data_IF_030439944891
#
_entry.id   IF_030439944891
#
_cell.length_a   1.000
_cell.length_b   1.000
_cell.length_c   1.000
_cell.angle_alpha   90.00
_cell.angle_beta   90.00
_cell.angle_gamma   90.00
#
_symmetry.space_group_name_H-M   'P 1'
#
loop_
_entity.id
_entity.type
_entity.pdbx_description
1 polymer ?
#
# COMPACT_ATOMS: atom_id res chain seq x y z
N UNK A 1 -38.81 -41.01 -51.31
CA UNK A 1 -37.73 -40.01 -51.33
C UNK A 1 -37.73 -38.69 -50.36
N UNK A 2 -37.02 -39.00 -48.99
CA UNK A 2 -37.48 -38.08 -48.19
C UNK A 2 -36.30 -36.51 -48.31
N UNK A 3 -36.71 -35.53 -48.50
CA UNK A 3 -35.99 -34.85 -48.39
C UNK A 3 -35.54 -33.88 -47.12
N UNK A 4 -34.52 -34.02 -46.80
CA UNK A 4 -33.97 -33.87 -45.76
C UNK A 4 -32.48 -32.22 -46.09
N UNK A 5 -33.34 -31.17 -46.03
CA UNK A 5 -32.09 -30.44 -45.76
C UNK A 5 -32.70 -28.72 -45.29
N UNK A 6 -32.66 -28.41 -44.24
CA UNK A 6 -32.39 -26.91 -43.75
C UNK A 6 -32.49 -26.75 -42.28
N UNK A 7 -31.35 -27.55 -41.84
CA UNK A 7 -31.21 -27.77 -40.26
C UNK A 7 -29.52 -28.15 -39.71
N UNK A 8 -28.83 -26.59 -40.35
CA UNK A 8 -27.50 -26.72 -39.38
C UNK A 8 -27.04 -25.22 -39.98
N UNK A 9 -27.06 -24.46 -39.15
CA UNK A 9 -25.59 -23.22 -38.77
C UNK A 9 -26.42 -22.15 -38.23
N UNK A 10 -26.98 -22.28 -36.84
CA UNK A 10 -26.68 -21.13 -36.15
C UNK A 10 -25.51 -20.81 -35.33
N UNK A 11 -24.38 -21.41 -35.55
CA UNK A 11 -22.74 -21.40 -35.15
C UNK A 11 -22.29 -20.31 -35.10
N UNK A 12 -22.70 -19.80 -37.23
CA UNK A 12 -21.90 -18.48 -37.54
C UNK A 12 -22.49 -17.36 -37.54
N UNK A 13 -23.84 -17.41 -37.21
CA UNK A 13 -24.31 -15.87 -36.85
C UNK A 13 -24.14 -15.48 -35.89
N UNK A 14 -23.89 -15.97 -34.62
CA UNK A 14 -23.79 -15.90 -33.26
C UNK A 14 -22.50 -14.89 -32.79
N UNK A 15 -21.45 -14.97 -33.56
CA UNK A 15 -20.39 -14.90 -33.90
C UNK A 15 -20.50 -13.24 -34.50
N UNK A 16 -20.90 -13.18 -35.28
CA UNK A 16 -21.29 -12.28 -36.56
C UNK A 16 -22.22 -11.20 -35.59
N UNK A 17 -23.54 -11.48 -35.01
CA UNK A 17 -24.34 -10.70 -33.79
C UNK A 17 -23.25 -10.35 -32.63
N UNK A 18 -22.63 -11.34 -32.08
CA UNK A 18 -21.58 -10.52 -31.30
C UNK A 18 -20.97 -9.73 -31.43
N UNK A 19 -20.35 -9.57 -32.53
CA UNK A 19 -19.28 -8.59 -33.01
C UNK A 19 -20.05 -7.22 -33.44
N UNK A 20 -21.56 -7.23 -33.90
CA UNK A 20 -22.10 -6.11 -33.95
C UNK A 20 -22.55 -5.67 -33.04
N UNK A 21 -23.11 -6.55 -32.01
CA UNK A 21 -23.48 -6.00 -30.50
C UNK A 21 -22.31 -5.33 -30.06
N UNK A 22 -20.94 -6.23 -29.95
CA UNK A 22 -20.05 -5.16 -28.99
C UNK A 22 -19.94 -4.10 -30.19
N UNK A 23 -19.07 -3.96 -31.51
CA UNK A 23 -19.32 -2.82 -32.21
C UNK A 23 -20.19 -1.74 -31.95
N UNK A 24 -21.50 -2.34 -31.88
CA UNK A 24 -22.60 -1.03 -31.14
C UNK A 24 -22.52 -0.71 -29.80
N UNK A 25 -22.22 -1.66 -28.87
CA UNK A 25 -22.07 -0.78 -27.73
C UNK A 25 -20.45 0.06 -27.59
N UNK A 26 -19.56 -0.38 -28.53
CA UNK A 26 -18.02 0.52 -28.49
C UNK A 26 -18.79 2.10 -29.00
N UNK A 27 -19.55 2.02 -30.15
CA UNK A 27 -20.36 3.48 -30.56
C UNK A 27 -21.27 3.89 -29.91
N UNK A 28 -21.82 3.40 -28.55
CA UNK A 28 -22.44 4.15 -27.54
C UNK A 28 -21.78 4.32 -26.68
N UNK A 29 -20.54 4.48 -26.46
CA UNK A 29 -19.69 4.75 -25.46
C UNK A 29 -19.33 6.30 -25.66
N UNK A 30 -20.03 7.02 -25.59
CA UNK A 30 -19.88 9.02 -25.65
C UNK A 30 -19.56 8.81 -23.85
N UNK A 31 -18.08 9.63 -23.95
CA UNK A 31 -17.24 9.62 -22.60
C UNK A 31 -17.53 11.11 -22.52
N UNK A 32 -17.92 12.03 -23.27
CA UNK A 32 -17.99 13.34 -23.50
C UNK A 32 -19.26 14.70 -23.19
N UNK A 33 -20.23 13.08 -23.35
CA UNK A 33 -21.77 13.71 -23.47
C UNK A 33 -22.41 14.56 -22.66
N UNK A 34 -21.67 14.87 -21.18
CA UNK A 34 -21.57 15.66 -19.85
C UNK A 34 -20.49 16.38 -20.09
N UNK A 35 -19.96 16.57 -20.95
CA UNK A 35 -18.60 17.89 -20.65
C UNK A 35 -18.99 19.22 -21.07
N UNK A 36 -18.97 20.58 -20.63
CA UNK A 36 -19.34 21.68 -20.80
C UNK A 36 -18.67 21.97 -21.96
N UNK A 37 -19.43 23.10 -22.91
CA UNK A 37 -19.23 23.74 -24.05
C UNK A 37 -17.83 24.98 -23.24
N UNK A 38 -17.06 24.42 -24.43
CA UNK A 38 -15.71 25.46 -24.39
C UNK A 38 -14.57 24.40 -23.43
N UNK A 39 -15.15 23.08 -22.77
CA UNK A 39 -14.49 22.63 -22.08
C UNK A 39 -13.95 21.45 -22.49
N UNK A 40 -12.97 20.74 -22.39
CA UNK A 40 -12.14 19.42 -22.73
C UNK A 40 -12.18 18.66 -22.01
N UNK A 41 -12.72 17.29 -21.91
CA UNK A 41 -12.13 15.83 -21.44
C UNK A 41 -10.36 15.83 -21.41
N UNK A 42 -9.83 15.86 -19.98
CA UNK A 42 -8.22 14.94 -20.01
C UNK A 42 -8.79 13.62 -20.03
N UNK A 43 -8.08 13.23 -21.70
CA UNK A 43 -8.05 11.22 -21.73
C UNK A 43 -6.73 11.14 -21.07
N UNK A 44 -5.56 12.03 -21.77
CA UNK A 44 -4.43 11.23 -21.66
C UNK A 44 -3.47 12.24 -21.33
N UNK A 45 -2.12 11.96 -20.47
CA UNK A 45 -0.49 12.53 -19.96
C UNK A 45 -0.18 11.86 -20.60
N UNK A 46 0.73 12.64 -22.05
CA UNK A 46 2.33 11.94 -22.08
C UNK A 46 3.25 12.75 -21.94
N UNK A 47 4.38 11.74 -22.21
CA UNK A 47 5.67 12.24 -21.24
C UNK A 47 6.89 11.84 -22.87
N UNK A 48 6.85 12.94 -22.99
CA UNK A 48 8.43 12.97 -24.25
C UNK A 48 9.76 13.42 -23.59
N UNK A 49 10.72 12.74 -23.68
CA UNK A 49 11.86 13.02 -23.32
C UNK A 49 12.73 13.32 -24.57
N UNK A 50 13.03 14.85 -24.42
CA UNK A 50 14.20 15.40 -25.18
C UNK A 50 15.53 15.09 -25.02
N UNK A 51 16.02 14.28 -23.97
CA UNK A 51 17.25 13.77 -23.45
C UNK A 51 17.14 12.24 -23.14
N UNK A 52 18.34 11.63 -23.14
CA UNK A 52 18.16 10.40 -23.09
C UNK A 52 17.53 9.91 -21.53
N UNK A 53 16.60 9.08 -21.67
CA UNK A 53 15.48 8.59 -21.03
C UNK A 53 16.77 7.88 -19.26
N UNK A 54 15.95 8.47 -18.16
CA UNK A 54 16.90 8.13 -16.95
C UNK A 54 15.99 6.89 -16.06
N UNK A 55 16.95 6.04 -15.61
CA UNK A 55 16.29 4.95 -14.83
C UNK A 55 14.90 5.16 -14.07
N UNK A 56 15.26 5.98 -13.61
CA UNK A 56 13.91 6.99 -12.25
C UNK A 56 12.15 7.41 -13.44
N UNK A 57 12.50 7.30 -14.46
CA UNK A 57 11.96 8.47 -15.56
C UNK A 57 10.11 7.73 -15.16
N UNK A 58 10.14 6.40 -15.09
CA UNK A 58 8.82 5.56 -14.45
C UNK A 58 8.16 6.23 -13.53
N UNK A 59 8.50 6.78 -12.79
CA UNK A 59 8.01 7.50 -11.88
C UNK A 59 7.37 8.85 -11.62
N UNK A 60 8.02 9.42 -12.34
CA UNK A 60 7.05 11.08 -12.73
C UNK A 60 5.76 11.25 -13.43
N UNK A 61 5.56 10.02 -14.01
CA UNK A 61 3.87 10.36 -14.02
C UNK A 61 3.48 10.09 -13.00
N UNK A 62 3.51 9.44 -11.60
CA UNK A 62 3.28 9.78 -9.87
C UNK A 62 2.92 11.29 -9.87
N UNK A 63 3.76 12.42 -10.14
CA UNK A 63 3.71 13.36 -9.58
C UNK A 63 3.08 14.22 -10.49
N UNK A 64 2.43 14.04 -11.86
CA UNK A 64 1.50 15.11 -12.35
C UNK A 64 0.26 14.98 -11.18
N UNK A 65 -0.22 16.56 -11.06
CA UNK A 65 -1.46 16.47 -10.59
C UNK A 65 -2.81 16.46 -11.13
N UNK A 66 -2.79 16.38 -12.15
CA UNK A 66 -4.39 15.95 -12.80
C UNK A 66 -3.72 14.61 -13.87
N UNK A 67 -4.88 13.86 -13.47
CA UNK A 67 -4.92 12.39 -13.65
C UNK A 67 -6.38 12.27 -14.80
N UNK A 68 -6.17 11.65 -15.65
CA UNK A 68 -7.17 11.33 -16.42
C UNK A 68 -8.62 10.49 -15.50
N UNK A 69 -9.19 10.49 -15.76
CA UNK A 69 -10.30 9.51 -15.30
C UNK A 69 -9.75 7.88 -15.62
N UNK A 70 -9.88 6.82 -14.31
CA UNK A 70 -9.10 5.73 -14.68
C UNK A 70 -9.46 4.85 -15.17
N UNK A 71 -8.99 4.07 -16.38
CA UNK A 71 -9.55 3.28 -17.00
C UNK A 71 -9.68 1.75 -16.57
N UNK A 72 -10.89 1.03 -15.57
CA UNK A 72 -10.87 0.34 -14.84
C UNK A 72 -11.29 -1.08 -16.18
N UNK A 73 -11.63 -1.60 -17.05
CA UNK A 73 -11.74 -2.41 -17.85
C UNK A 73 -11.29 -1.72 -19.34
N UNK A 74 -10.41 -3.27 -19.56
CA UNK A 74 -9.01 -2.69 -20.52
C UNK A 74 -8.78 -1.21 -21.02
N UNK A 75 -9.25 -0.43 -22.10
CA UNK A 75 -9.27 0.66 -22.54
C UNK A 75 -10.15 1.50 -21.83
N UNK A 76 -10.90 1.38 -21.31
CA UNK A 76 -12.40 2.20 -21.41
C UNK A 76 -12.26 2.56 -19.73
N UNK A 77 -12.64 4.25 -19.98
CA UNK A 77 -12.83 4.54 -18.32
C UNK A 77 -14.28 4.43 -17.97
N UNK A 78 -14.83 3.52 -17.40
CA UNK A 78 -16.27 2.66 -16.86
C UNK A 78 -16.88 3.62 -16.43
N UNK A 79 -16.28 3.99 -15.57
CA UNK A 79 -16.99 4.77 -14.24
C UNK A 79 -17.60 6.54 -14.56
N UNK A 80 -16.36 7.15 -16.07
CA UNK A 80 -16.79 8.23 -16.65
C UNK A 80 -17.77 7.72 -17.84
N UNK A 81 -17.39 6.28 -18.19
CA UNK A 81 -18.76 5.67 -19.21
C UNK A 81 -20.42 6.09 -18.31
N UNK A 82 -20.74 5.22 -17.21
CA UNK A 82 -21.53 5.20 -16.28
C UNK A 82 -21.82 6.32 -15.77
N UNK A 83 -21.34 7.77 -15.31
CA UNK A 83 -21.52 8.87 -15.50
C UNK A 83 -22.35 9.71 -16.74
N UNK A 84 -21.51 9.77 -17.72
CA UNK A 84 -22.22 10.20 -18.87
C UNK A 84 -23.48 9.05 -19.54
N UNK A 85 -23.77 7.72 -18.78
CA UNK A 85 -24.99 7.05 -19.12
C UNK A 85 -26.24 7.85 -18.22
N UNK A 86 -25.86 8.01 -16.86
CA UNK A 86 -26.79 8.13 -15.78
C UNK A 86 -27.68 9.52 -16.59
N UNK A 87 -29.05 9.84 -16.37
CA UNK A 87 -29.85 10.92 -16.82
C UNK A 87 -29.99 11.44 -16.02
N UNK A 88 -29.37 12.82 -17.19
CA UNK A 88 -29.94 14.32 -16.26
C UNK A 88 -30.66 14.64 -14.86
N UNK A 89 -31.94 14.03 -15.64
CA UNK A 89 -32.68 14.49 -14.98
C UNK A 89 -33.27 14.06 -13.49
N UNK A 90 -31.98 13.08 -12.85
CA UNK A 90 -32.12 12.10 -11.58
C UNK A 90 -30.31 13.11 -10.89
N UNK A 91 -29.81 13.70 -11.36
CA UNK A 91 -28.75 14.31 -10.57
C UNK A 91 -28.98 14.47 -9.22
N UNK A 92 -29.77 16.21 -9.34
CA UNK A 92 -30.23 16.87 -8.33
C UNK A 92 -30.59 15.61 -7.29
N UNK A 93 -32.00 14.98 -7.36
CA UNK A 93 -32.33 13.86 -6.34
C UNK A 93 -31.38 12.65 -6.25
N UNK A 94 -30.23 12.49 -7.19
CA UNK A 94 -29.63 11.21 -6.54
C UNK A 94 -28.69 12.14 -5.37
N UNK A 95 -28.24 13.05 -5.91
CA UNK A 95 -27.16 13.84 -4.96
C UNK A 95 -27.77 13.93 -3.36
N UNK A 96 -28.95 14.55 -3.64
CA UNK A 96 -29.99 14.54 -2.12
C UNK A 96 -30.20 13.23 -1.46
N UNK A 97 -30.58 12.17 -2.22
CA UNK A 97 -30.82 10.85 -1.86
C UNK A 97 -29.71 10.14 -1.45
N UNK A 98 -28.26 10.58 -1.90
CA UNK A 98 -27.23 9.49 -1.45
C UNK A 98 -27.26 10.40 -0.18
N UNK A 99 -27.31 11.62 0.06
CA UNK A 99 -26.31 12.63 1.24
C UNK A 99 -27.01 11.49 2.71
N UNK A 100 -27.94 11.27 2.58
CA UNK A 100 -28.46 10.44 3.70
C UNK A 100 -27.88 9.11 4.54
N UNK A 101 -28.05 8.74 5.36
CA UNK A 101 -27.41 7.40 6.29
C UNK A 101 -27.88 6.30 5.27
N UNK A 102 -26.87 4.80 5.11
CA UNK A 102 -27.62 4.37 4.15
C UNK A 102 -28.81 3.42 4.73
N UNK A 103 -28.91 3.54 6.29
CA UNK A 103 -30.29 2.96 6.21
C UNK A 103 -31.51 3.49 6.24
N UNK A 104 -31.37 4.79 5.98
CA UNK A 104 -32.62 5.43 5.69
C UNK A 104 -32.68 5.45 4.59
N UNK A 105 -31.74 5.28 3.49
CA UNK A 105 -32.15 4.89 1.56
C UNK A 105 -32.94 3.90 1.11
N UNK A 106 -34.45 4.10 1.70
CA UNK A 106 -35.61 2.94 1.48
C UNK A 106 -35.97 3.31 0.09
N UNK A 107 -37.36 3.15 -0.13
CA UNK A 107 -38.04 3.41 -1.26
C UNK A 107 -38.97 4.25 -0.52
N UNK A 108 -39.59 4.71 0.59
CA UNK A 108 -40.28 5.59 1.15
C UNK A 108 -39.39 7.15 0.83
N UNK A 109 -38.34 6.66 1.21
CA UNK A 109 -37.43 8.51 0.93
C UNK A 109 -37.27 8.70 -0.47
N UNK A 110 -37.37 7.62 -1.44
CA UNK A 110 -37.32 8.04 -2.68
C UNK A 110 -38.39 8.51 -3.33
N UNK A 111 -39.91 8.47 -2.87
CA UNK A 111 -40.93 8.48 -3.40
C UNK A 111 -40.81 9.74 -2.96
N UNK A 112 -41.15 10.46 -1.32
CA UNK A 112 -40.63 11.64 -0.67
C UNK A 112 -40.04 12.30 -1.53
N UNK A 113 -38.55 12.27 -1.98
CA UNK A 113 -37.74 12.85 -2.80
C UNK A 113 -38.27 13.17 -4.14
N UNK A 114 -38.87 12.14 -5.12
CA UNK A 114 -39.16 12.30 -6.50
C UNK A 114 -40.59 13.29 -6.14
N UNK A 115 -41.55 13.37 -4.95
CA UNK A 115 -42.59 14.48 -4.92
C UNK A 115 -42.02 15.63 -4.50
N UNK A 116 -40.91 15.88 -3.90
CA UNK A 116 -39.89 17.39 -3.65
C UNK A 116 -39.76 17.67 -5.29
N UNK A 117 -39.00 17.36 -5.63
CA UNK A 117 -38.42 17.35 -6.98
C UNK A 117 -39.35 17.25 -8.68
N UNK A 118 -40.96 17.21 -7.80
CA UNK A 118 -41.95 17.08 -8.66
C UNK A 118 -41.83 16.12 -10.08
N UNK A 119 -40.91 15.21 -9.78
CA UNK A 119 -41.08 13.83 -10.86
C UNK A 119 -42.03 12.90 -10.27
N UNK A 120 -43.26 13.25 -10.41
CA UNK A 120 -44.83 12.09 -9.92
C UNK A 120 -44.36 11.04 -10.56
N UNK A 121 -43.75 10.99 -12.49
CA UNK A 121 -43.97 10.02 -12.93
C UNK A 121 -42.50 8.58 -12.61
N UNK A 122 -41.96 9.56 -11.61
CA UNK A 122 -41.17 8.05 -11.27
C UNK A 122 -41.06 7.82 -9.51
N UNK A 123 -42.38 7.84 -9.04
CA UNK A 123 -42.84 7.62 -7.94
C UNK A 123 -43.43 6.43 -7.61
N UNK A 124 -42.93 5.43 -6.94
CA UNK A 124 -42.95 3.84 -7.22
C UNK A 124 -41.51 3.06 -7.91
N UNK A 125 -41.32 3.57 -8.60
CA UNK A 125 -39.75 3.03 -9.58
C UNK A 125 -38.91 2.82 -8.66
N UNK A 126 -38.01 1.64 -9.32
CA UNK A 126 -36.43 1.47 -7.92
C UNK A 126 -35.37 2.02 -8.47
N UNK A 127 -35.43 3.26 -9.92
CA UNK A 127 -34.78 3.18 -10.72
C UNK A 127 -32.90 2.44 -9.87
N UNK A 128 -33.13 1.10 -10.40
CA UNK A 128 -31.96 0.99 -10.24
C UNK A 128 -30.67 0.79 -10.72
N UNK A 129 -31.20 1.08 -11.96
CA UNK A 129 -29.71 1.37 -13.05
C UNK A 129 -29.22 2.84 -12.95
N UNK A 130 -30.06 3.70 -12.75
CA UNK A 130 -29.73 4.98 -12.42
C UNK A 130 -29.00 5.16 -10.92
N UNK A 131 -29.14 4.33 -10.11
CA UNK A 131 -28.58 4.29 -8.37
C UNK A 131 -27.19 3.53 -8.82
N UNK A 132 -27.05 2.87 -10.00
CA UNK A 132 -26.12 2.16 -10.58
C UNK A 132 -25.26 3.24 -10.97
N UNK A 133 -25.71 4.15 -11.92
CA UNK A 133 -24.92 4.57 -12.71
C UNK A 133 -24.18 5.60 -11.69
N UNK A 134 -25.20 6.84 -11.08
CA UNK A 134 -24.87 7.67 -10.02
C UNK A 134 -23.56 7.13 -8.95
N UNK A 135 -23.69 5.94 -8.08
CA UNK A 135 -22.68 5.22 -7.75
C UNK A 135 -21.66 5.18 -8.01
N UNK A 136 -21.93 4.55 -9.26
CA UNK A 136 -20.73 4.04 -9.80
C UNK A 136 -19.53 5.31 -10.64
N UNK A 137 -20.18 6.00 -11.22
CA UNK A 137 -19.98 7.26 -12.11
C UNK A 137 -19.12 7.96 -11.48
N UNK A 138 -18.11 8.39 -12.08
CA UNK A 138 -17.13 9.58 -12.13
C UNK A 138 -17.30 10.75 -12.81
N UNK A 139 -16.99 11.95 -12.61
CA UNK A 139 -17.39 13.42 -13.50
C UNK A 139 -16.45 13.35 -13.98
N UNK A 140 -16.27 13.71 -15.34
CA UNK A 140 -15.31 13.85 -16.30
C UNK A 140 -14.22 14.92 -15.73
N UNK A 141 -12.79 14.67 -16.20
CA UNK A 141 -11.52 15.36 -15.33
C UNK A 141 -11.51 15.99 -16.33
N UNK A 142 -12.07 17.51 -16.53
CA UNK A 142 -11.72 18.98 -17.15
C UNK A 142 -10.42 19.20 -17.27
N UNK A 143 -9.81 19.42 -18.27
CA UNK A 143 -8.45 19.77 -18.48
C UNK A 143 -8.33 20.94 -17.94
N UNK A 144 -7.59 21.44 -16.92
CA UNK A 144 -7.37 22.41 -16.21
C UNK A 144 -5.94 22.85 -16.57
N UNK A 145 -5.63 24.37 -17.55
CA UNK A 145 -4.32 24.55 -17.61
C UNK A 145 -3.26 24.65 -16.44
N UNK A 146 -3.75 25.79 -15.30
CA UNK A 146 -3.66 25.94 -14.18
C UNK A 146 -2.58 24.40 -13.32
N UNK A 147 -3.50 23.15 -13.11
CA UNK A 147 -3.13 22.06 -12.80
C UNK A 147 -2.00 21.45 -13.51
N UNK A 148 -1.91 21.65 -14.84
CA UNK A 148 -1.19 20.99 -15.78
C UNK A 148 0.15 22.07 -15.67
N UNK A 149 0.32 22.92 -15.20
CA UNK A 149 1.51 23.85 -15.07
C UNK A 149 1.77 23.68 -13.54
N UNK A 150 1.19 23.46 -12.18
CA UNK A 150 1.68 22.79 -11.31
C UNK A 150 1.92 21.10 -11.16
N UNK A 151 2.04 20.65 -12.43
CA UNK A 151 2.27 19.04 -13.04
C UNK A 151 3.64 19.18 -13.27
N UNK A 152 3.74 20.34 -13.86
CA UNK A 152 4.85 20.25 -14.63
C UNK A 152 6.08 20.87 -13.55
N UNK A 153 5.13 21.69 -12.86
CA UNK A 153 6.57 21.85 -11.59
C UNK A 153 7.00 21.44 -10.87
N UNK A 154 5.91 20.53 -10.66
CA UNK A 154 5.97 19.02 -9.45
C UNK A 154 6.86 18.01 -10.27
N UNK A 155 6.72 17.58 -11.44
CA UNK A 155 7.91 16.72 -11.88
C UNK A 155 9.37 17.55 -12.27
N UNK A 156 9.21 19.00 -12.43
CA UNK A 156 10.37 19.70 -12.00
C UNK A 156 11.37 19.81 -10.41
N UNK A 157 10.27 19.58 -9.31
CA UNK A 157 10.91 19.53 -8.29
C UNK A 157 11.27 18.21 -8.09
N UNK A 158 10.52 16.90 -8.93
CA UNK A 158 11.11 15.63 -8.28
C UNK A 158 12.30 15.26 -8.71
N UNK A 159 12.52 15.83 -10.14
CA UNK A 159 14.03 15.39 -10.92
C UNK A 159 15.19 16.31 -10.27
N UNK A 160 14.80 17.73 -9.60
CA UNK A 160 15.75 18.64 -8.67
C UNK A 160 16.07 17.77 -7.26
N UNK A 161 15.13 16.64 -6.95
CA UNK A 161 15.62 15.95 -5.65
C UNK A 161 15.91 14.52 -6.11
N UNK A 162 16.12 14.29 -7.76
CA UNK A 162 16.75 13.30 -8.19
C UNK A 162 18.05 13.61 -8.57
N UNK A 163 18.51 14.62 -8.15
CA UNK A 163 20.01 15.29 -8.54
C UNK A 163 19.91 16.40 -10.09
N UNK A 164 18.85 16.66 -10.77
CA UNK A 164 18.98 17.20 -11.68
C UNK A 164 18.63 18.50 -11.76
N UNK A 165 18.95 19.43 -10.70
CA UNK A 165 18.37 20.97 -10.48
C UNK A 165 18.36 21.85 -11.73
N UNK A 166 18.47 21.47 -12.75
CA UNK A 166 18.56 22.34 -14.32
C UNK A 166 17.48 21.74 -14.59
N UNK A 167 17.10 20.76 -14.35
CA UNK A 167 16.10 20.13 -15.06
C UNK A 167 14.56 21.21 -15.47
N UNK A 168 14.11 21.04 -16.69
CA UNK A 168 13.18 21.42 -17.42
C UNK A 168 11.71 21.00 -17.88
N UNK A 169 10.61 21.01 -17.59
CA UNK A 169 9.37 20.43 -17.86
C UNK A 169 8.58 21.63 -18.85
N UNK A 170 8.42 21.42 -19.86
CA UNK A 170 7.42 22.54 -20.48
C UNK A 170 6.08 21.64 -20.68
N UNK A 171 5.37 21.86 -21.20
CA UNK A 171 4.15 21.11 -21.36
C UNK A 171 3.36 21.81 -22.57
N UNK A 172 2.35 20.91 -23.49
CA UNK A 172 1.64 21.24 -24.67
C UNK A 172 -0.06 21.05 -24.62
N UNK A 173 -0.92 21.60 -24.08
CA UNK A 173 -2.37 20.76 -24.44
C UNK A 173 -2.86 20.52 -25.94
N UNK A 174 -3.05 19.54 -25.87
CA UNK A 174 -3.48 19.60 -27.73
C UNK A 174 -5.01 19.31 -27.20
N UNK A 175 -5.88 19.90 -27.98
CA UNK A 175 -6.82 20.15 -27.94
C UNK A 175 -8.03 19.34 -29.40
N UNK A 176 -8.95 18.45 -29.29
CA UNK A 176 -9.79 18.61 -30.28
C UNK A 176 -11.05 18.95 -29.92
N UNK A 177 -11.72 20.22 -30.86
CA UNK A 177 -12.64 20.50 -30.10
C UNK A 177 -14.11 19.98 -30.79
N UNK A 178 -13.59 18.60 -31.67
CA UNK A 178 -14.89 18.15 -32.75
C UNK A 178 -14.92 17.24 -31.43
N UNK A 179 -14.23 16.53 -30.97
CA UNK A 179 -14.53 15.44 -29.67
C UNK A 179 -14.55 15.87 -28.62
N UNK A 180 -14.50 17.13 -27.82
CA UNK A 180 -14.12 17.51 -26.73
C UNK A 180 -13.19 16.47 -25.98
N UNK A 181 -12.08 16.60 -26.45
CA UNK A 181 -11.29 15.96 -25.60
C UNK A 181 -9.76 16.50 -25.80
N UNK A 182 -8.92 16.59 -24.90
CA UNK A 182 -7.82 16.76 -24.75
C UNK A 182 -6.88 15.96 -24.08
N UNK A 183 -5.51 15.97 -25.02
CA UNK A 183 -4.57 15.51 -24.31
C UNK A 183 -3.29 16.52 -23.79
N UNK A 184 -2.37 16.37 -22.64
CA UNK A 184 -1.54 17.00 -21.97
C UNK A 184 -0.43 16.56 -22.32
N UNK A 185 0.69 16.67 -23.33
CA UNK A 185 2.12 16.78 -23.59
C UNK A 185 3.07 16.86 -22.86
N UNK A 186 3.34 16.51 -21.77
CA UNK A 186 4.82 16.67 -20.93
C UNK A 186 5.81 16.57 -21.69
N UNK A 187 6.94 17.78 -21.82
CA UNK A 187 8.84 17.92 -22.25
C UNK A 187 9.35 17.76 -21.80
N UNK A 188 10.04 16.64 -21.28
CA UNK A 188 10.84 16.47 -20.08
C UNK A 188 12.61 16.94 -20.71
N UNK A 189 12.84 17.59 -20.04
CA UNK A 189 14.71 17.98 -20.39
C UNK A 189 15.35 17.70 -18.98
N UNK A 190 16.24 16.94 -18.54
CA UNK A 190 16.81 16.38 -17.15
C UNK A 190 17.76 17.78 -17.27
N UNK A 191 18.39 17.33 -18.74
CA UNK A 191 19.94 18.55 -18.59
C UNK A 191 20.81 17.59 -17.49
N UNK A 192 22.47 18.38 -17.57
CA UNK A 192 23.66 17.45 -16.85
C UNK A 192 23.00 17.93 -15.15
N UNK A 193 23.20 16.42 -14.54
CA UNK A 193 22.59 16.21 -12.79
C UNK A 193 23.88 16.48 -12.34
N UNK A 194 23.61 17.21 -10.98
CA UNK A 194 24.92 17.69 -9.61
C UNK A 194 25.43 16.65 -8.90
N UNK A 195 26.59 16.46 -9.42
CA UNK A 195 27.21 15.49 -8.62
C UNK A 195 28.34 15.54 -7.31
N UNK A 196 28.23 14.93 -6.40
CA UNK A 196 29.05 14.95 -5.03
C UNK A 196 30.51 15.05 -5.21
N UNK A 197 31.30 16.33 -5.72
CA UNK A 197 32.79 16.28 -5.83
C UNK A 197 33.34 15.69 -4.90
N UNK A 198 33.24 15.89 -3.50
CA UNK A 198 34.09 15.52 -2.68
C UNK A 198 33.19 15.21 -1.46
N UNK A 199 33.28 14.13 -0.80
CA UNK A 199 32.73 13.63 0.40
C UNK A 199 33.20 13.87 1.77
N UNK A 200 32.79 14.85 3.03
CA UNK A 200 33.04 14.89 4.46
C UNK A 200 32.41 14.03 5.64
N UNK A 201 32.85 14.11 6.42
CA UNK A 201 31.93 13.99 7.68
C UNK A 201 32.31 15.09 8.62
N UNK A 202 31.61 15.18 9.34
CA UNK A 202 31.91 15.91 10.85
C UNK A 202 30.77 14.94 12.13
N UNK A 203 31.47 14.32 12.79
CA UNK A 203 31.18 13.62 13.66
C UNK A 203 31.43 13.55 14.82
N UNK A 204 31.46 14.61 16.17
CA UNK A 204 31.90 14.93 17.05
C UNK A 204 32.31 14.00 18.06
N UNK A 205 31.14 13.06 18.26
CA UNK A 205 31.00 12.00 19.36
C UNK A 205 31.97 10.99 18.57
N UNK A 206 32.94 10.31 19.61
CA UNK A 206 34.29 9.26 19.18
C UNK A 206 33.15 8.08 18.65
N UNK A 207 31.98 7.50 19.69
CA UNK A 207 31.65 6.45 19.72
C UNK A 207 30.75 6.40 18.23
N UNK A 208 30.18 7.27 17.86
CA UNK A 208 29.35 7.34 16.68
C UNK A 208 30.63 7.04 15.66
N UNK A 209 31.47 7.86 15.56
CA UNK A 209 32.55 8.28 14.79
C UNK A 209 33.44 7.09 14.30
N UNK A 210 33.80 6.12 15.60
CA UNK A 210 34.45 4.57 15.41
C UNK A 210 33.52 3.74 14.46
N UNK A 211 31.97 3.60 14.79
CA UNK A 211 31.06 2.76 14.45
C UNK A 211 30.46 3.40 12.96
N UNK A 212 30.58 4.70 12.29
CA UNK A 212 30.27 4.92 11.34
C UNK A 212 31.94 4.17 10.17
N UNK A 213 33.03 4.21 10.78
CA UNK A 213 34.36 4.51 10.40
C UNK A 213 34.41 3.12 10.44
N UNK A 214 34.21 2.11 11.02
CA UNK A 214 33.99 0.61 10.67
C UNK A 214 33.39 0.01 9.84
N UNK A 215 32.42 0.72 9.43
CA UNK A 215 30.96 0.56 8.50
C UNK A 215 31.41 1.44 7.12
N UNK A 216 32.46 2.26 7.01
CA UNK A 216 32.29 3.71 5.82
C UNK A 216 32.66 2.66 4.72
N UNK A 217 32.49 1.69 4.12
CA UNK A 217 32.53 1.22 2.63
C UNK A 217 31.22 0.26 2.64
N UNK A 218 30.51 0.39 3.62
CA UNK A 218 28.87 0.32 3.30
C UNK A 218 28.62 1.72 3.07
N UNK A 219 28.59 2.30 3.36
CA UNK A 219 28.06 3.88 2.27
C UNK A 219 27.59 3.66 1.44
N UNK A 220 26.52 4.51 1.23
CA UNK A 220 25.57 4.16 0.01
C UNK A 220 25.86 5.78 -1.00
N UNK A 221 27.00 6.65 -0.08
CA UNK A 221 27.43 7.56 -0.66
C UNK A 221 29.07 7.68 -1.35
N UNK A 222 29.29 8.17 -2.37
CA UNK A 222 30.76 8.19 -2.71
C UNK A 222 31.03 9.58 -3.76
N UNK A 223 31.90 10.13 -3.43
CA UNK A 223 32.28 10.88 -4.33
C UNK A 223 32.28 10.55 -5.91
N UNK A 224 31.96 11.84 -6.76
CA UNK A 224 31.43 11.39 -8.15
C UNK A 224 29.91 10.71 -8.87
N UNK A 225 28.99 10.12 -7.70
CA UNK A 225 27.96 10.34 -8.26
C UNK A 225 26.95 11.22 -8.11
N UNK A 226 25.91 11.15 -8.30
CA UNK A 226 24.76 12.20 -8.34
C UNK A 226 24.31 12.60 -6.75
N UNK A 227 24.33 13.40 -7.01
CA UNK A 227 23.90 14.23 -5.91
C UNK A 227 22.12 14.06 -5.23
N UNK A 228 22.12 12.91 -5.47
CA UNK A 228 20.11 12.20 -5.50
C UNK A 228 19.95 11.86 -3.78
N UNK A 229 18.68 12.90 -3.63
CA UNK A 229 18.20 13.04 -2.30
C UNK A 229 17.65 11.19 -1.84
N UNK A 230 17.22 11.06 -2.88
CA UNK A 230 16.36 9.51 -2.37
C UNK A 230 17.61 8.80 -1.78
N UNK A 231 19.02 8.83 -2.03
CA UNK A 231 20.36 8.14 -1.97
C UNK A 231 20.64 8.52 -0.18
N UNK A 232 20.59 10.02 -0.25
CA UNK A 232 20.67 10.52 0.96
C UNK A 232 19.91 10.10 2.05
N UNK A 233 18.86 9.55 1.90
CA UNK A 233 17.56 9.59 2.88
C UNK A 233 17.87 7.89 3.05
N UNK A 234 17.96 7.11 2.38
CA UNK A 234 18.99 5.66 2.28
C UNK A 234 19.89 5.63 2.94
N UNK A 235 20.95 6.53 3.11
CA UNK A 235 22.08 6.67 3.59
C UNK A 235 22.30 6.53 5.44
N UNK A 236 21.06 7.68 5.66
CA UNK A 236 20.78 8.26 7.06
C UNK A 236 19.83 7.05 7.71
N UNK A 237 18.72 5.93 7.11
CA UNK A 237 18.07 5.23 7.66
C UNK A 237 19.24 4.24 7.53
N UNK A 238 20.25 3.74 6.84
CA UNK A 238 21.21 2.69 7.02
C UNK A 238 21.98 3.27 7.80
N UNK A 239 22.38 4.76 8.34
CA UNK A 239 23.67 4.78 9.74
C UNK A 239 22.13 5.07 10.93
N UNK A 240 21.01 5.17 10.88
CA UNK A 240 20.25 4.36 12.16
C UNK A 240 20.07 3.06 12.27
N UNK A 241 20.20 2.91 11.69
CA UNK A 241 19.85 1.18 11.64
C UNK A 241 21.34 0.62 12.29
N UNK A 242 22.16 1.26 12.21
CA UNK A 242 23.55 0.60 12.26
C UNK A 242 23.94 1.16 13.82
N UNK A 243 23.57 2.54 14.17
CA UNK A 243 24.03 2.85 15.46
C UNK A 243 22.74 2.54 16.57
N UNK A 244 21.48 1.86 16.05
CA UNK A 244 20.61 1.31 16.72
C UNK A 244 21.11 -0.15 17.60
N UNK A 245 21.40 -0.74 16.41
CA UNK A 245 21.98 -1.93 16.03
C UNK A 245 23.40 -2.21 17.18
N UNK A 246 23.95 -0.67 17.41
CA UNK A 246 25.37 -0.80 18.57
C UNK A 246 24.92 0.03 20.03
N UNK A 247 23.79 -0.15 19.88
CA UNK A 247 23.11 0.07 21.30
C UNK A 247 22.63 1.55 21.95
N UNK A 248 22.79 2.65 20.47
CA UNK A 248 22.65 3.90 20.60
C UNK A 248 21.19 4.22 20.86
N UNK A 249 20.37 3.58 22.11
CA UNK A 249 18.63 3.49 21.86
C UNK A 249 18.05 5.23 21.99
N UNK A 250 17.62 5.00 20.84
CA UNK A 250 16.90 6.51 20.51
C UNK A 250 17.84 7.34 19.71
N UNK A 251 18.78 7.07 19.09
CA UNK A 251 20.08 7.75 17.91
C UNK A 251 18.89 8.06 16.72
N UNK A 252 18.49 9.60 16.28
CA UNK A 252 18.18 10.10 15.45
C UNK A 252 16.68 9.85 15.76
N UNK A 253 16.25 10.13 16.45
CA UNK A 253 14.10 10.01 16.45
C UNK A 253 13.67 11.65 16.43
N UNK A 254 14.45 12.57 16.75
CA UNK A 254 13.93 13.42 16.17
C UNK A 254 13.99 13.80 14.27
N UNK A 255 15.13 13.10 13.66
CA UNK A 255 15.57 12.66 12.50
C UNK A 255 16.51 14.07 12.00
N UNK A 256 16.89 14.77 13.33
CA UNK A 256 17.38 16.16 13.00
C UNK A 256 19.35 15.76 13.43
N UNK A 257 19.27 14.70 13.71
CA UNK A 257 20.95 14.52 14.53
C UNK A 257 21.62 13.80 13.16
N UNK A 258 21.34 13.18 12.66
CA UNK A 258 21.89 13.08 10.73
C UNK A 258 21.24 13.89 9.92
N UNK A 259 22.40 14.99 9.11
CA UNK A 259 22.05 15.52 7.93
C UNK A 259 23.09 15.95 7.31
N UNK A 260 22.55 16.34 6.27
CA UNK A 260 23.90 16.82 4.79
C UNK A 260 24.11 17.91 4.37
N UNK A 261 25.42 18.30 4.10
CA UNK A 261 25.08 20.21 3.70
C UNK A 261 25.43 20.23 2.40
N UNK A 262 25.03 20.46 1.51
CA UNK A 262 25.45 20.47 0.21
C UNK A 262 26.25 22.12 -0.37
N UNK A 263 27.63 22.51 -0.28
CA UNK A 263 27.84 23.61 -0.66
C UNK A 263 28.00 23.98 -1.95
N UNK A 264 27.11 24.53 -2.67
CA UNK A 264 26.16 24.70 -3.75
C UNK A 264 27.03 26.24 -4.17
N UNK A 265 27.67 27.21 -3.46
CA UNK A 265 27.82 28.63 -3.23
C UNK A 265 28.90 28.53 -4.31
N UNK A 266 30.00 27.03 -4.94
CA UNK A 266 30.86 27.82 -5.57
C UNK A 266 30.32 27.37 -7.16
N UNK A 267 29.94 26.01 -7.24
CA UNK A 267 29.45 25.64 -8.14
C UNK A 267 28.08 24.63 -8.06
N UNK A 268 27.06 24.63 -8.53
CA UNK A 268 25.84 24.01 -8.65
C UNK A 268 25.94 22.35 -9.51
N UNK A 269 26.70 22.21 -10.29
CA UNK A 269 27.28 21.21 -10.79
C UNK A 269 28.07 19.95 -10.25
N UNK A 270 28.97 20.42 -10.04
CA UNK A 270 30.15 19.56 -8.51
C UNK A 270 29.84 20.37 -7.55
N UNK A 271 29.18 19.41 -6.48
CA UNK A 271 29.25 20.39 -5.31
C UNK A 271 29.37 19.35 -4.20
N UNK A 272 30.40 20.08 -3.01
CA UNK A 272 30.80 19.21 -2.07
C UNK A 272 30.05 18.88 -0.89
N UNK A 273 29.64 17.91 -0.14
CA UNK A 273 28.88 17.24 0.23
C UNK A 273 29.60 16.56 2.01
N UNK A 274 28.57 17.58 2.89
CA UNK A 274 29.29 16.83 4.47
C UNK A 274 28.72 16.06 4.95
N UNK A 275 28.31 15.14 5.56
CA UNK A 275 27.70 14.11 6.40
C UNK A 275 27.47 14.95 7.77
N UNK A 276 26.47 15.45 8.80
CA UNK A 276 27.04 16.16 9.89
C UNK A 276 25.80 14.79 10.74
N UNK A 277 26.73 14.37 12.26
CA UNK A 277 26.08 13.78 13.15
C UNK A 277 26.18 14.36 14.23
N UNK A 278 24.97 15.18 15.02
CA UNK A 278 25.27 15.71 15.63
C UNK A 278 24.08 15.77 16.95
N UNK A 279 24.00 15.34 17.96
CA UNK A 279 22.94 14.96 19.30
C UNK A 279 22.30 16.19 19.26
N UNK A 280 22.63 17.38 19.48
CA UNK A 280 22.20 18.70 19.78
C UNK A 280 23.40 19.69 19.55
N UNK A 281 22.79 21.09 20.12
CA UNK A 281 23.80 22.01 19.53
C UNK A 281 25.24 22.11 20.53
N UNK A 282 25.45 21.36 21.48
CA UNK A 282 26.18 21.47 22.27
C UNK A 282 27.16 19.74 22.49
N UNK A 283 26.63 19.25 21.24
CA UNK A 283 27.35 17.83 21.63
C UNK A 283 27.00 17.23 22.66
N UNK A 284 26.26 16.66 22.69
CA UNK A 284 26.11 16.12 24.47
C UNK A 284 26.54 14.38 24.05
N UNK A 285 27.34 13.62 24.38
CA UNK A 285 27.84 12.52 24.39
C UNK A 285 26.44 11.29 24.49
N UNK A 286 26.64 10.36 23.33
CA UNK A 286 25.50 9.53 22.83
C UNK A 286 25.89 8.18 24.06
N UNK A 287 25.16 8.04 24.71
CA UNK A 287 25.10 6.71 25.39
C UNK A 287 24.76 5.12 24.88
N UNK A 288 24.98 4.33 25.45
CA UNK A 288 24.90 2.89 25.05
C UNK A 288 24.42 2.40 25.77
N UNK A 289 22.89 1.83 25.42
CA UNK A 289 22.39 1.33 26.15
C UNK A 289 21.99 -0.35 26.60
N UNK A 290 21.52 -0.43 27.92
CA UNK A 290 21.35 -2.13 27.83
C UNK A 290 20.29 -2.28 28.18
N UNK A 291 19.55 -3.65 27.78
CA UNK A 291 18.59 -4.44 28.45
C UNK A 291 18.40 -5.02 29.81
N UNK A 292 17.07 -3.88 30.31
CA UNK A 292 16.90 -4.42 31.37
C UNK A 292 15.82 -5.43 32.01
N UNK A 293 14.70 -5.32 32.03
CA UNK A 293 13.20 -6.12 32.60
C UNK A 293 12.94 -6.39 30.74
N UNK A 294 12.56 -7.70 30.93
CA UNK A 294 11.75 -7.94 29.56
C UNK A 294 10.42 -8.85 30.07
N UNK A 295 9.39 -8.36 30.39
CA UNK A 295 7.78 -9.11 30.76
C UNK A 295 7.47 -9.00 29.39
N UNK A 296 6.78 -10.53 29.57
CA UNK A 296 5.64 -10.88 28.65
C UNK A 296 4.20 -11.14 29.08
N UNK A 297 3.08 -10.22 28.91
CA UNK A 297 1.94 -10.67 29.71
C UNK A 297 1.24 -11.20 28.55
N UNK A 298 -0.09 -12.33 28.98
CA UNK A 298 -0.69 -12.83 28.04
C UNK A 298 -1.94 -12.78 29.11
N UNK A 299 -3.44 -11.87 28.36
CA UNK A 299 -4.66 -11.38 28.92
C UNK A 299 -5.13 -11.23 28.25
N UNK A 300 -6.53 -11.12 28.51
CA UNK A 300 -7.60 -11.08 27.32
C UNK A 300 -7.98 -9.47 27.48
N UNK A 301 -7.45 -8.19 28.15
CA UNK A 301 -7.59 -6.94 28.28
C UNK A 301 -6.50 -6.54 29.13
N UNK A 302 -6.73 -5.27 28.71
CA UNK A 302 -4.97 -4.13 29.42
C UNK A 302 -5.42 -4.29 30.69
N UNK A 303 -6.37 -4.17 31.32
CA UNK A 303 -6.55 -3.95 32.82
C UNK A 303 -6.24 -4.98 33.80
N UNK A 304 -6.00 -6.27 32.89
CA UNK A 304 -6.16 -7.89 33.76
C UNK A 304 -4.29 -7.59 34.26
N UNK A 305 -3.46 -7.05 33.25
CA UNK A 305 -2.46 -7.01 33.77
C UNK A 305 -1.80 -5.33 34.67
N UNK A 306 -1.01 -5.60 35.45
CA UNK A 306 -0.29 -6.93 36.20
C UNK A 306 -1.21 -7.44 37.26
N UNK A 307 -2.92 -7.20 37.98
CA UNK A 307 -2.98 -7.83 38.74
C UNK A 307 -4.14 -8.91 38.97
N UNK A 308 -4.36 -9.16 37.59
CA UNK A 308 -4.81 -10.69 37.86
C UNK A 308 -4.60 -11.66 36.48
N UNK A 309 -2.79 -11.64 36.96
CA UNK A 309 -1.89 -12.85 36.49
C UNK A 309 -1.42 -12.99 37.45
N UNK A 310 -1.27 -14.49 36.72
CA UNK A 310 0.24 -15.22 37.61
C UNK A 310 1.49 -15.07 37.04
N UNK A 311 2.70 -14.44 37.76
CA UNK A 311 3.81 -14.58 37.36
C UNK A 311 4.81 -15.94 37.26
N UNK A 312 5.27 -15.98 35.96
CA UNK A 312 6.21 -17.42 35.53
C UNK A 312 7.62 -16.77 35.46
N UNK A 313 8.96 -17.46 35.33
CA UNK A 313 9.33 -16.97 34.42
C UNK A 313 10.42 -18.21 34.17
N UNK A 314 10.84 -17.59 32.91
CA UNK A 314 12.16 -18.49 32.25
C UNK A 314 12.98 -17.96 31.54
N UNK A 315 14.39 -18.64 31.65
CA UNK A 315 15.76 -17.34 31.11
C UNK A 315 15.75 -15.79 31.17
N UNK A 316 15.41 -15.53 32.97
CA UNK A 316 15.17 -14.24 33.43
C UNK A 316 14.06 -13.48 32.27
N UNK A 317 13.21 -14.00 31.86
CA UNK A 317 12.05 -13.42 31.31
C UNK A 317 11.24 -13.10 32.03
N UNK A 318 10.42 -12.52 32.05
CA UNK A 318 9.48 -12.61 33.33
C UNK A 318 7.49 -12.90 32.71
N UNK A 319 7.29 -13.67 32.98
CA UNK A 319 5.48 -14.20 32.46
C UNK A 319 4.45 -13.78 32.87
N UNK A 320 3.77 -12.80 32.79
CA UNK A 320 1.95 -12.47 33.21
C UNK A 320 1.14 -13.17 32.61
N UNK A 321 0.61 -14.57 33.19
CA UNK A 321 -0.38 -15.06 32.43
C UNK A 321 -1.84 -15.30 33.01
N UNK A 322 -2.78 -15.11 32.48
CA UNK A 322 -4.41 -15.06 33.02
C UNK A 322 -4.59 -16.33 33.84
N UNK A 323 -3.92 -17.73 32.82
CA UNK A 323 -3.70 -18.79 32.72
C UNK A 323 -2.81 -19.22 32.70
N UNK A 324 -2.86 -20.81 32.43
CA UNK A 324 -2.17 -21.74 32.19
C UNK A 324 -2.54 -22.23 30.74
N UNK A 325 -2.94 -21.79 29.79
CA UNK A 325 -3.07 -22.32 28.15
C UNK A 325 -2.40 -22.30 26.81
N UNK A 326 -1.35 -21.30 27.39
CA UNK A 326 0.04 -21.04 26.92
C UNK A 326 1.49 -21.93 27.86
N UNK A 327 2.36 -22.86 27.21
CA UNK A 327 3.22 -23.19 27.95
C UNK A 327 4.20 -22.10 27.86
N UNK A 328 5.24 -21.87 28.74
CA UNK A 328 6.05 -20.87 28.92
C UNK A 328 7.50 -21.31 27.87
N UNK A 329 7.63 -22.68 27.70
CA UNK A 329 8.67 -22.61 27.14
C UNK A 329 8.48 -22.21 25.01
N UNK A 330 7.48 -21.93 25.01
CA UNK A 330 6.76 -21.79 23.71
C UNK A 330 6.39 -20.43 23.54
N UNK A 331 6.21 -19.68 24.49
CA UNK A 331 6.26 -18.28 24.12
C UNK A 331 7.80 -18.18 24.24
N UNK A 332 8.53 -18.21 25.10
CA UNK A 332 9.69 -17.77 25.31
C UNK A 332 10.98 -18.00 23.92
N UNK A 333 10.36 -18.96 23.69
CA UNK A 333 11.05 -18.92 21.85
C UNK A 333 10.65 -17.98 20.86
N UNK A 334 9.56 -17.02 21.14
CA UNK A 334 9.43 -16.03 20.21
C UNK A 334 10.11 -15.01 20.27
N UNK A 335 10.63 -14.82 21.96
CA UNK A 335 11.87 -13.76 22.25
C UNK A 335 13.07 -13.64 21.98
N UNK A 336 13.63 -13.38 21.20
CA UNK A 336 15.21 -12.96 20.88
C UNK A 336 15.96 -11.72 21.86
N UNK A 337 15.27 -10.68 22.11
CA UNK A 337 15.59 -9.85 23.26
C UNK A 337 16.05 -10.17 24.52
N UNK A 338 17.04 -10.18 25.04
CA UNK A 338 18.10 -11.20 26.01
C UNK A 338 18.27 -9.61 27.33
N UNK A 339 17.85 -10.32 28.77
CA UNK A 339 17.84 -9.00 29.49
C UNK A 339 19.54 -9.00 29.92
N UNK A 340 19.94 -8.00 29.91
CA UNK A 340 21.37 -7.22 30.24
C UNK A 340 22.55 -7.82 29.02
N UNK A 341 21.64 -7.75 27.68
CA UNK A 341 22.55 -7.48 26.18
C UNK A 341 22.79 -6.34 26.56
N UNK A 342 23.52 -5.69 25.12
CA UNK A 342 23.59 -4.42 24.44
C UNK A 342 22.11 -4.20 24.16
N UNK A 343 21.39 -3.32 24.14
CA UNK A 343 20.61 -2.86 23.00
C UNK A 343 20.52 -2.94 21.52
N UNK A 344 19.81 -3.48 20.75
CA UNK A 344 19.58 -3.68 19.34
C UNK A 344 18.32 -3.63 18.90
N UNK A 345 18.05 -2.49 18.59
CA UNK A 345 16.58 -2.50 17.72
C UNK A 345 15.47 -4.33 17.50
N UNK A 346 16.87 -4.34 15.86
CA UNK A 346 16.33 -5.47 15.42
C UNK A 346 16.21 -6.45 16.31
N UNK A 347 16.32 -7.19 17.83
CA UNK A 347 16.06 -8.05 18.09
C UNK A 347 14.52 -7.84 19.14
N UNK A 348 14.11 -6.59 19.21
CA UNK A 348 12.92 -6.03 19.59
C UNK A 348 12.31 -6.23 18.55
N UNK A 349 12.15 -5.82 17.37
CA UNK A 349 11.42 -6.25 15.73
C UNK A 349 11.21 -7.71 15.59
N UNK A 350 12.43 -8.38 15.29
CA UNK A 350 12.19 -9.77 15.33
C UNK A 350 11.68 -10.38 16.62
N UNK A 351 11.40 -10.22 17.71
CA UNK A 351 10.83 -10.75 18.81
C UNK A 351 9.30 -10.43 18.53
N UNK A 352 8.65 -8.90 17.95
CA UNK A 352 7.59 -8.60 17.85
C UNK A 352 7.36 -9.80 16.48
N UNK A 353 7.76 -9.45 15.31
CA UNK A 353 7.50 -10.70 14.10
C UNK A 353 7.48 -11.89 14.36
N UNK A 354 8.20 -12.42 15.18
CA UNK A 354 8.01 -13.82 15.85
C UNK A 354 6.50 -13.74 16.99
N UNK A 355 6.47 -13.61 17.15
CA UNK A 355 5.56 -13.19 17.87
C UNK A 355 4.01 -13.09 17.21
N UNK A 356 4.03 -12.62 16.05
CA UNK A 356 2.75 -11.90 15.44
C UNK A 356 2.84 -13.44 14.31
N UNK A 357 3.81 -14.22 13.71
CA UNK A 357 4.20 -15.12 13.04
C UNK A 357 3.59 -16.45 13.48
N UNK A 358 3.53 -16.54 14.80
CA UNK A 358 2.85 -17.44 16.18
C UNK A 358 1.46 -17.81 15.26
N UNK A 359 0.76 -16.58 14.91
CA UNK A 359 -0.65 -16.64 14.45
C UNK A 359 -1.57 -16.66 15.73
N UNK A 360 -0.64 -17.12 17.20
CA UNK A 360 -1.64 -17.15 18.20
C UNK A 360 -2.11 -15.91 19.18
N UNK A 361 -1.61 -14.41 18.69
CA UNK A 361 -1.87 -13.34 19.78
C UNK A 361 -1.82 -12.19 18.84
N UNK A 362 -3.01 -11.17 19.53
CA UNK A 362 -2.48 -9.88 18.54
C UNK A 362 -1.82 -8.94 19.89
N UNK A 363 -0.57 -7.57 19.56
CA UNK A 363 -0.07 -6.88 20.15
C UNK A 363 -1.37 -5.66 21.16
N UNK A 364 -1.29 -5.68 22.26
CA UNK A 364 -1.98 -5.09 22.40
C UNK A 364 -1.39 -4.06 23.04
N UNK A 365 -0.15 -4.19 23.73
CA UNK A 365 1.00 -3.04 23.74
C UNK A 365 2.39 -3.86 23.78
N UNK A 366 3.47 -3.09 22.46
CA UNK A 366 4.83 -3.20 22.78
C UNK A 366 5.56 -1.73 23.00
N UNK A 367 6.13 -2.36 24.35
CA UNK A 367 6.62 -0.79 24.81
C UNK A 367 8.32 -0.78 25.07
N UNK A 368 9.48 -0.31 25.08
CA UNK A 368 10.60 -0.07 25.27
C UNK A 368 10.67 1.11 25.88
N UNK A 369 11.50 1.36 27.05
CA UNK A 369 11.22 2.70 27.21
C UNK A 369 12.65 2.34 28.43
N UNK A 370 13.53 3.92 28.41
CA UNK A 370 14.71 3.78 29.59
C UNK A 370 13.76 3.81 31.12
N UNK A 371 14.71 2.84 31.61
CA UNK A 371 13.97 2.43 33.02
C UNK A 371 13.98 4.50 33.89
N UNK A 372 13.14 3.96 34.40
CA UNK A 372 12.68 5.01 35.46
C UNK A 372 13.49 5.11 37.00
N UNK A 373 14.87 5.30 37.34
CA UNK A 373 15.04 4.94 38.54
C UNK A 373 14.33 5.20 39.74
N UNK A 374 13.81 4.96 41.14
CA UNK A 374 13.29 5.69 41.79
C UNK A 374 13.46 7.27 42.24
N UNK A 375 13.77 8.01 41.45
CA UNK A 375 14.05 9.42 41.64
C UNK A 375 13.49 10.26 40.61
N UNK A 376 13.72 11.48 40.15
CA UNK A 376 13.15 12.61 39.08
C UNK A 376 13.95 12.03 38.07
N UNK A 377 15.14 11.29 37.76
CA UNK A 377 15.58 11.20 36.92
C UNK A 377 15.60 9.69 36.18
N UNK A 378 15.43 9.48 35.33
CA UNK A 378 15.44 7.45 34.40
C UNK A 378 17.31 7.26 34.82
N UNK A 379 16.76 6.49 35.41
CA UNK A 379 18.64 5.42 34.41
C UNK A 379 18.60 6.06 33.18
N UNK A 380 20.02 6.21 32.38
CA UNK A 380 19.89 6.98 31.38
C UNK A 380 20.16 6.12 30.06
N UNK A 381 20.41 4.64 30.74
CA UNK A 381 21.38 4.05 29.72
C UNK A 381 20.75 2.26 29.85
N UNK A 382 19.75 2.07 30.67
CA UNK A 382 19.00 0.76 31.13
C UNK A 382 17.58 0.75 29.98
N UNK A 383 17.16 -0.38 29.09
CA UNK A 383 15.75 -0.43 28.62
C UNK A 383 14.96 -1.35 28.97
N UNK A 384 14.14 -0.92 29.90
CA UNK A 384 12.67 -2.08 30.35
C UNK A 384 12.19 -2.25 28.60
N UNK A 385 11.67 -3.27 28.26
CA UNK A 385 10.79 -4.10 27.93
C UNK A 385 9.51 -4.36 28.22
N UNK A 386 8.47 -4.10 27.82
CA UNK A 386 7.11 -4.99 27.87
C UNK A 386 6.62 -5.48 26.41
N UNK A 387 6.23 -6.43 26.31
CA UNK A 387 4.83 -7.08 25.40
C UNK A 387 3.81 -7.55 26.33
N UNK A 388 2.48 -6.60 25.70
CA UNK A 388 1.36 -7.20 26.15
C UNK A 388 0.20 -7.77 24.96
N UNK A 389 -0.37 -9.24 25.46
CA UNK A 389 -0.56 -9.98 24.35
C UNK A 389 -1.94 -10.74 24.60
N UNK A 390 -2.84 -10.42 23.74
CA UNK A 390 -4.07 -10.46 23.54
C UNK A 390 -4.09 -12.48 22.88
N UNK A 391 -4.36 -13.50 23.44
CA UNK A 391 -4.85 -14.86 22.94
C UNK A 391 -5.96 -14.39 20.81
N UNK A 392 -5.76 -14.67 20.32
CA UNK A 392 -7.12 -14.74 19.21
C UNK A 392 -7.67 -15.88 20.05
N UNK A 393 -9.13 -15.94 19.29
CA UNK A 393 -10.40 -16.94 18.90
C UNK A 393 -9.14 -18.40 18.59
N UNK A 394 -9.70 -19.36 19.52
CA UNK A 394 -9.65 -20.90 19.28
C UNK A 394 -9.46 -21.39 18.04
N UNK A 395 -10.68 -20.78 17.34
CA UNK A 395 -11.15 -21.45 16.11
C UNK A 395 -11.46 -20.31 15.24
N UNK A 396 -10.63 -20.37 13.98
CA UNK A 396 -10.60 -19.43 12.84
C UNK A 396 -11.31 -19.99 11.52
N UNK A 397 -12.34 -20.04 11.09
CA UNK A 397 -13.38 -20.46 9.94
C UNK A 397 -12.97 -19.24 8.67
N UNK A 398 -12.13 -19.02 7.94
CA UNK A 398 -12.66 -18.58 6.50
C UNK A 398 -13.17 -19.21 5.19
N UNK A 399 -13.88 -18.80 4.71
CA UNK A 399 -14.53 -19.24 3.47
C UNK A 399 -14.37 -18.49 2.36
N UNK A 400 -13.95 -18.71 1.54
CA UNK A 400 -13.32 -18.11 0.06
C UNK A 400 -13.98 -18.76 -1.22
N UNK A 401 -14.25 -17.72 -2.49
CA UNK A 401 -14.81 -18.32 -3.37
C UNK A 401 -13.83 -17.35 -4.59
N UNK A 402 -12.95 -18.09 -5.06
CA UNK A 402 -12.16 -17.52 -6.41
C UNK A 402 -12.45 -17.73 -7.52
N UNK A 403 -12.62 -17.00 -8.48
CA UNK A 403 -13.02 -17.16 -9.52
C UNK A 403 -11.69 -16.95 -10.95
N UNK A 404 -11.12 -17.91 -11.68
CA UNK A 404 -9.54 -18.17 -12.22
C UNK A 404 -10.08 -18.28 -13.82
N UNK A 405 -9.60 -17.26 -14.71
CA UNK A 405 -9.15 -17.50 -15.87
C UNK A 405 -7.76 -18.12 -16.73
N UNK A 406 -7.69 -19.01 -16.98
CA UNK A 406 -6.36 -19.25 -17.70
C UNK A 406 -6.77 -19.76 -18.98
N UNK A 407 -5.67 -19.78 -19.53
CA UNK A 407 -5.37 -20.36 -20.94
C UNK A 407 -6.25 -21.87 -20.90
N UNK A 408 -5.53 -22.39 -20.10
CA UNK A 408 -5.88 -23.90 -19.41
C UNK A 408 -7.00 -24.43 -18.89
N UNK A 409 -7.60 -23.68 -18.24
CA UNK A 409 -9.02 -23.95 -17.16
C UNK A 409 -9.99 -23.25 -17.82
N UNK A 410 -10.24 -22.39 -19.10
CA UNK A 410 -10.52 -21.19 -19.81
C UNK A 410 -11.39 -20.59 -18.22
N UNK A 411 -12.45 -20.97 -17.62
CA UNK A 411 -13.12 -20.00 -16.53
C UNK A 411 -13.26 -21.55 -15.32
N UNK A 412 -12.81 -21.05 -14.44
CA UNK A 412 -13.08 -22.06 -13.18
C UNK A 412 -13.66 -21.24 -11.83
N UNK A 413 -14.32 -21.18 -11.21
CA UNK A 413 -14.98 -21.30 -9.52
C UNK A 413 -14.18 -22.34 -8.59
N UNK A 414 -13.65 -21.39 -7.64
CA UNK A 414 -12.91 -22.17 -6.95
C UNK A 414 -13.13 -21.67 -5.34
N UNK A 415 -14.66 -22.72 -4.86
CA UNK A 415 -14.69 -22.44 -3.52
C UNK A 415 -13.73 -23.29 -2.22
N UNK A 416 -13.52 -22.39 -1.20
CA UNK A 416 -12.52 -22.87 -0.30
C UNK A 416 -13.09 -22.74 1.65
N UNK A 417 -12.88 -23.83 1.82
CA UNK A 417 -12.71 -23.55 3.67
C UNK A 417 -11.64 -23.93 4.67
N UNK A 418 -11.35 -22.97 4.47
CA UNK A 418 -9.92 -22.97 6.03
C UNK A 418 -10.45 -22.97 7.28
N UNK A 419 -9.95 -24.31 7.98
CA UNK A 419 -10.28 -23.87 9.70
C UNK A 419 -8.71 -23.82 10.45
N UNK A 420 -8.86 -22.59 11.18
CA UNK A 420 -7.54 -22.93 12.03
C UNK A 420 -8.00 -22.58 13.47
N UNK A 421 -7.44 -24.08 13.73
CA UNK A 421 -7.51 -24.66 15.27
C UNK A 421 -5.80 -23.99 16.34
N UNK A 422 -5.83 -23.24 16.60
CA UNK A 422 -4.89 -22.38 17.24
C UNK A 422 -4.79 -22.85 18.79
N UNK A 423 -3.04 -22.88 19.44
CA UNK A 423 -2.55 -23.76 20.59
C UNK A 423 -3.17 -24.88 20.28
N UNK A 424 -3.15 -25.97 19.97
CA UNK A 424 -3.72 -27.20 20.29
C UNK A 424 -3.15 -28.05 21.38
N UNK A 425 -1.79 -28.11 21.58
CA UNK A 425 -1.03 -28.86 22.43
C UNK A 425 -0.20 -27.69 23.90
N UNK A 426 -1.12 -26.46 23.47
CA UNK A 426 -0.49 -25.58 24.86
C UNK A 426 0.81 -24.68 24.33
N UNK A 427 1.68 -25.74 23.44
CA UNK A 427 2.51 -24.86 22.93
C UNK A 427 2.74 -23.70 22.00
N UNK A 428 1.29 -23.06 21.46
CA UNK A 428 0.88 -22.15 20.42
C UNK A 428 1.15 -22.09 18.92
N UNK A 429 0.70 -24.04 19.55
CA UNK A 429 0.81 -24.97 17.67
C UNK A 429 -0.50 -24.50 17.36
N UNK A 430 -0.32 -24.53 15.73
CA UNK A 430 -2.12 -24.34 15.17
C UNK A 430 -1.62 -25.49 13.91
N UNK A 431 -2.72 -25.92 14.04
CA UNK A 431 -3.55 -26.98 13.35
C UNK A 431 -4.57 -26.40 12.18
N UNK A 432 -4.24 -26.42 10.72
CA UNK A 432 -5.19 -25.44 9.73
C UNK A 432 -5.64 -27.04 8.56
N UNK A 433 -6.77 -26.94 8.94
CA UNK A 433 -7.57 -27.69 8.00
C UNK A 433 -7.88 -26.78 6.71
N UNK A 434 -7.52 -27.37 5.71
CA UNK A 434 -8.11 -26.89 4.35
C UNK A 434 -8.89 -28.01 3.21
N UNK A 435 -9.66 -27.64 3.01
CA UNK A 435 -10.68 -28.14 2.27
C UNK A 435 -11.36 -27.27 0.24
N UNK A 436 -11.00 -27.16 -0.47
CA UNK A 436 -10.99 -26.85 -1.66
C UNK A 436 -11.52 -27.09 -2.81
N UNK A 437 -12.05 -26.99 -3.67
CA UNK A 437 -12.68 -27.12 -4.90
C UNK A 437 -12.62 -26.71 -5.81
N UNK A 438 -12.25 -27.06 -7.24
CA UNK A 438 -12.03 -25.58 -7.77
C UNK A 438 -13.03 -26.67 -9.24
N UNK A 439 -13.57 -25.97 -9.98
CA UNK A 439 -14.65 -26.57 -10.90
C UNK A 439 -14.72 -25.65 -12.21
N UNK A 440 -14.51 -26.00 -13.68
CA UNK A 440 -14.52 -25.12 -14.55
C UNK A 440 -14.19 -25.96 -15.64
N UNK A 441 -13.96 -25.85 -17.12
CA UNK A 441 -14.09 -26.45 -18.26
C UNK A 441 -12.62 -26.03 -18.93
N UNK A 442 -12.14 -27.63 -19.16
CA UNK A 442 -10.79 -27.07 -19.59
C UNK A 442 -11.08 -27.35 -21.50
N UNK A 443 -10.06 -27.52 -22.48
CA UNK A 443 -10.46 -28.30 -23.85
C UNK A 443 -9.98 -29.78 -23.75
N UNK A 444 -10.40 -30.55 -24.45
CA UNK A 444 -10.61 -31.75 -24.37
C UNK A 444 -9.35 -32.10 -25.32
N UNK A 445 -8.59 -32.82 -24.42
CA UNK A 445 -7.27 -33.25 -25.50
C UNK A 445 -7.13 -33.85 -26.78
N UNK A 446 -8.56 -34.81 -26.80
CA UNK A 446 -8.64 -35.41 -28.01
C UNK A 446 -9.33 -35.23 -28.90
N UNK A 447 -9.75 -33.80 -29.15
CA UNK A 447 -10.39 -33.22 -29.39
C UNK A 447 -10.66 -31.41 -28.87
N UNK A 448 -9.77 -30.58 -29.84
CA UNK A 448 -9.26 -29.25 -29.17
C UNK A 448 -10.71 -28.11 -29.61
N UNK A 449 -12.18 -28.82 -30.57
CA UNK A 449 -12.93 -27.99 -30.28
C UNK A 449 -14.24 -28.25 -29.04
N UNK A 450 -13.72 -29.23 -28.41
CA UNK A 450 -14.43 -30.08 -27.77
C UNK A 450 -14.10 -29.65 -26.13
N UNK A 451 -14.91 -28.99 -24.83
CA UNK A 451 -14.67 -28.63 -23.49
C UNK A 451 -15.58 -30.03 -22.73
N UNK A 452 -14.69 -30.09 -21.82
CA UNK A 452 -15.04 -30.85 -20.55
C UNK A 452 -14.97 -30.38 -18.98
N UNK A 453 -16.15 -31.06 -18.62
CA UNK A 453 -16.02 -30.07 -17.10
C UNK A 453 -14.50 -31.16 -16.68
N UNK A 454 -14.05 -30.06 -15.81
CA UNK A 454 -13.22 -30.47 -14.99
C UNK A 454 -13.02 -29.81 -13.55
N UNK A 455 -12.50 -30.93 -12.91
CA UNK A 455 -12.72 -30.31 -11.29
C UNK A 455 -11.65 -31.18 -10.64
N UNK A 456 -11.33 -30.70 -9.77
CA UNK A 456 -9.93 -30.49 -8.64
C UNK A 456 -10.38 -30.45 -7.10
N UNK A 457 -10.54 -31.86 -6.42
CA UNK A 457 -11.11 -31.28 -4.89
C UNK A 457 -9.27 -31.51 -4.02
N UNK A 458 -8.83 -30.99 -3.19
CA UNK A 458 -7.74 -30.33 -2.46
C UNK A 458 -8.09 -30.44 -0.89
N UNK A 459 -7.53 -31.41 -0.33
CA UNK A 459 -7.73 -31.27 1.26
C UNK A 459 -6.10 -31.03 2.09
N UNK A 460 -6.07 -30.31 3.09
CA UNK A 460 -4.42 -30.27 3.48
C UNK A 460 -4.58 -30.09 4.95
N UNK A 461 -3.72 -30.84 5.49
CA UNK A 461 -3.65 -30.69 6.72
C UNK A 461 -2.17 -30.10 7.34
N UNK A 462 -2.15 -29.53 8.24
CA UNK A 462 -0.89 -28.64 8.41
C UNK A 462 -0.92 -27.99 9.86
N UNK A 463 0.45 -28.76 10.93
CA UNK A 463 0.38 -28.44 12.34
C UNK A 463 1.83 -27.28 11.96
N UNK A 464 1.57 -26.13 12.34
CA UNK A 464 2.37 -24.90 12.16
C UNK A 464 2.67 -24.72 13.74
N UNK A 465 4.24 -24.70 14.22
CA UNK A 465 4.95 -24.29 15.54
C UNK A 465 5.11 -22.60 15.49
#
# INVERSE_FOLDING_TARGET
MSCKHFMNSPQKYYKIISFATFVGLLYACSTTKKVPDGEYLLTKNSFEFEDEKQPFDSELKGYVQQKPNKKQFLFMPLSLWLYNAADPKYDEFFNEYMSYPNEMRNQKLRDSLFLKYDMKSSVGKSLFWDRLYHKWGSAPVILDPTKTEKGAESIENRMGYRGYWDAKVNFKNVTDSTSKKAQTIYYIKHNDPTFIKEYYYNIPDPGIKANYQLNINKSLIRSGQILDQTILEKEVNRINDLMRSQGYYKFNVSGEEVSFVADSLKSTKNVPLTLEIHKDSVNTPYKIATIGNVDVAIVDRMSDFPKNTKKDSLRRIRFHKINEQYKTPALWRSIIVAPKSIYDQKQLDVTKRNILSMNNFSILKAKDSLRRGGGTAPNDSIVDVLYVLKPLDKYDIKVATDVNYSPILNFGVAPSVDLTTRNVFGGAENLSTSVAGTFGSVKNPKNLDKRILAYELTAQVALNF
#
